data_IF_525270171092
#
_entry.id   IF_525270171092
#
_cell.length_a   1.000
_cell.length_b   1.000
_cell.length_c   1.000
_cell.angle_alpha   90.00
_cell.angle_beta   90.00
_cell.angle_gamma   90.00
#
_symmetry.space_group_name_H-M   'P 1'
#
loop_
_entity.id
_entity.type
_entity.pdbx_description
1 polymer ?
#
# COMPACT_ATOMS: atom_id res chain seq x y z
N UNK A 1 -1.54 -14.59 15.08
CA UNK A 1 -1.99 -12.72 15.66
C UNK A 1 -0.86 -12.69 16.42
N UNK A 2 -0.42 -13.05 17.37
CA UNK A 2 0.43 -12.36 18.68
C UNK A 2 1.93 -12.36 18.44
N UNK A 3 1.93 -12.76 17.60
CA UNK A 3 3.94 -12.69 16.91
C UNK A 3 3.46 -10.58 16.49
N UNK A 4 2.22 -10.30 15.50
CA UNK A 4 1.94 -9.53 14.91
C UNK A 4 1.88 -8.68 15.54
N UNK A 5 1.26 -8.93 16.64
CA UNK A 5 0.93 -7.50 17.76
C UNK A 5 2.39 -7.21 18.51
N UNK A 6 2.96 -8.19 18.85
CA UNK A 6 4.46 -8.20 19.82
C UNK A 6 5.37 -7.08 18.72
N UNK A 7 5.46 -7.86 17.59
CA UNK A 7 6.18 -6.79 16.39
C UNK A 7 5.82 -5.77 16.28
N UNK A 8 4.27 -5.40 16.33
CA UNK A 8 3.71 -3.87 15.82
C UNK A 8 3.96 -2.91 17.35
N UNK A 9 3.97 -3.56 18.53
CA UNK A 9 4.05 -3.10 19.58
C UNK A 9 5.65 -2.54 19.61
N UNK A 10 6.54 -3.37 19.84
CA UNK A 10 7.83 -3.49 19.75
C UNK A 10 8.56 -2.58 18.72
N UNK A 11 8.26 -2.13 17.54
CA UNK A 11 8.05 -1.40 16.60
C UNK A 11 7.43 0.29 17.14
N UNK A 12 6.59 0.14 17.53
CA UNK A 12 5.91 1.50 18.02
C UNK A 12 7.15 2.30 19.61
N UNK A 13 7.08 1.26 20.11
CA UNK A 13 7.91 1.89 21.56
C UNK A 13 9.21 2.02 20.86
N UNK A 14 9.74 1.82 20.13
CA UNK A 14 11.04 1.77 19.54
C UNK A 14 10.81 3.12 18.86
N UNK A 15 10.26 3.79 18.25
CA UNK A 15 9.76 4.83 17.40
C UNK A 15 9.52 6.00 18.08
N UNK A 16 8.59 5.52 19.44
CA UNK A 16 8.56 6.39 20.62
C UNK A 16 9.88 7.23 21.00
N UNK A 17 10.93 6.26 20.90
CA UNK A 17 12.78 6.68 21.94
C UNK A 17 13.65 7.48 21.00
N UNK A 18 13.06 7.76 19.81
CA UNK A 18 13.85 8.77 18.71
C UNK A 18 13.64 8.58 17.01
N UNK A 19 13.61 9.11 16.46
CA UNK A 19 13.79 8.92 14.32
C UNK A 19 14.93 9.14 14.23
N UNK A 20 15.80 10.01 14.36
CA UNK A 20 17.03 10.17 13.91
C UNK A 20 17.84 8.75 13.48
N UNK A 21 18.20 8.09 14.13
CA UNK A 21 18.58 6.94 14.05
C UNK A 21 18.07 5.87 12.70
N UNK A 22 16.65 6.18 12.65
CA UNK A 22 15.69 5.02 11.95
C UNK A 22 15.69 5.29 10.12
N UNK A 23 16.02 6.81 9.87
CA UNK A 23 15.90 6.97 8.46
C UNK A 23 16.69 6.68 7.56
N UNK A 24 18.10 6.33 8.10
CA UNK A 24 19.25 6.13 7.40
C UNK A 24 19.26 4.41 7.10
N UNK A 25 18.94 3.60 8.34
CA UNK A 25 19.05 1.79 8.59
C UNK A 25 17.41 1.80 7.42
N UNK A 26 16.59 2.76 7.64
CA UNK A 26 15.27 2.26 6.58
C UNK A 26 15.70 2.40 5.23
N UNK A 27 16.33 3.77 4.84
CA UNK A 27 17.25 3.79 3.49
C UNK A 27 17.80 2.23 2.83
N UNK A 28 18.89 1.80 3.86
CA UNK A 28 19.89 0.80 3.73
C UNK A 28 18.91 -0.24 3.23
N UNK A 29 17.95 -0.71 4.06
CA UNK A 29 17.14 -1.66 4.42
C UNK A 29 16.28 -1.61 3.03
N UNK A 30 15.56 -0.50 2.57
CA UNK A 30 14.82 -0.51 0.92
C UNK A 30 16.00 -0.59 -0.06
N UNK A 31 17.32 -0.17 -0.24
CA UNK A 31 18.31 -0.43 -0.87
C UNK A 31 18.37 -1.92 -1.18
N UNK A 32 18.80 -2.65 -0.24
CA UNK A 32 19.26 -3.80 0.17
C UNK A 32 17.87 -4.92 -0.33
N UNK A 33 16.51 -4.48 0.39
CA UNK A 33 15.44 -5.15 -0.37
C UNK A 33 15.45 -5.01 -1.54
N UNK A 34 15.61 -3.84 -2.68
CA UNK A 34 15.50 -3.97 -4.17
C UNK A 34 16.70 -4.86 -4.76
N UNK A 35 17.66 -5.06 -4.52
CA UNK A 35 19.20 -5.12 -4.54
C UNK A 35 18.14 -7.54 -4.86
N UNK A 36 17.80 -7.74 -3.60
CA UNK A 36 17.22 -9.16 -3.18
C UNK A 36 16.23 -9.54 -4.24
N UNK A 37 15.33 -8.51 -4.47
CA UNK A 37 14.29 -8.59 -5.57
C UNK A 37 14.93 -9.09 -6.58
N UNK A 38 16.33 -8.09 -7.28
CA UNK A 38 16.83 -8.55 -7.88
C UNK A 38 17.47 -9.76 -7.97
N UNK A 39 18.12 -9.73 -7.31
CA UNK A 39 18.77 -10.91 -6.85
C UNK A 39 17.97 -12.49 -6.88
N UNK A 40 16.88 -12.24 -6.47
CA UNK A 40 16.06 -12.92 -6.57
C UNK A 40 15.66 -13.30 -8.05
N UNK A 41 15.00 -12.47 -8.71
CA UNK A 41 14.79 -12.74 -9.97
C UNK A 41 15.94 -13.73 -11.20
N UNK A 42 17.09 -12.73 -11.03
CA UNK A 42 18.00 -13.27 -10.97
C UNK A 42 18.81 -14.63 -11.35
N UNK A 43 18.67 -15.06 -9.59
CA UNK A 43 19.20 -16.74 -9.35
C UNK A 43 17.97 -17.77 -9.60
N UNK A 44 16.55 -16.96 -10.00
CA UNK A 44 15.50 -17.71 -10.21
C UNK A 44 15.89 -18.33 -11.58
N UNK A 45 16.03 -17.22 -12.54
CA UNK A 45 15.96 -17.57 -14.04
C UNK A 45 17.54 -18.27 -14.33
N UNK A 46 18.32 -18.28 -13.72
CA UNK A 46 19.94 -18.87 -13.99
C UNK A 46 19.95 -19.99 -13.10
N UNK A 47 19.03 -20.86 -12.46
CA UNK A 47 19.00 -21.87 -12.01
C UNK A 47 18.08 -22.84 -13.27
N UNK A 48 17.57 -22.56 -14.15
CA UNK A 48 17.61 -23.85 -15.42
C UNK A 48 16.81 -24.47 -15.09
N UNK A 49 15.74 -24.73 -14.28
CA UNK A 49 15.45 -25.87 -13.51
C UNK A 49 13.48 -25.51 -13.84
N UNK A 50 12.96 -24.04 -14.04
CA UNK A 50 12.07 -24.09 -14.06
C UNK A 50 11.17 -24.27 -15.53
N UNK A 51 10.24 -23.96 -15.99
CA UNK A 51 9.63 -24.63 -17.31
C UNK A 51 8.92 -23.22 -18.05
N UNK A 52 9.29 -22.88 -19.28
CA UNK A 52 8.49 -22.09 -19.81
C UNK A 52 7.56 -22.68 -20.41
N UNK A 53 6.99 -23.56 -20.45
CA UNK A 53 5.46 -24.43 -20.96
C UNK A 53 4.32 -23.90 -19.53
N UNK A 54 4.71 -23.39 -18.39
CA UNK A 54 3.96 -22.82 -17.54
C UNK A 54 3.37 -21.35 -17.85
N UNK A 55 3.82 -20.73 -18.78
CA UNK A 55 3.54 -19.61 -19.32
C UNK A 55 2.10 -19.90 -20.25
N UNK A 56 2.07 -20.96 -20.78
CA UNK A 56 1.21 -21.26 -21.96
C UNK A 56 -0.03 -21.91 -20.79
N UNK A 57 -1.43 -21.59 -21.36
CA UNK A 57 -1.78 -20.79 -22.60
C UNK A 57 -1.80 -18.93 -21.65
N UNK A 58 -1.21 -18.32 -22.41
CA UNK A 58 -1.11 -16.33 -21.98
C UNK A 58 -2.53 -16.42 -21.73
N UNK A 59 -3.58 -16.60 -22.75
CA UNK A 59 -5.11 -16.36 -22.56
C UNK A 59 -5.93 -16.96 -22.16
N UNK A 60 -6.74 -16.48 -20.99
CA UNK A 60 -8.02 -17.22 -20.60
C UNK A 60 -9.26 -18.04 -21.80
N UNK A 61 -9.81 -19.11 -22.24
CA UNK A 61 -10.33 -19.29 -22.78
C UNK A 61 -12.15 -19.51 -21.96
N UNK A 62 -11.96 -18.67 -21.18
CA UNK A 62 -13.17 -17.92 -20.33
C UNK A 62 -14.24 -17.12 -21.15
N UNK A 63 -14.83 -16.47 -21.28
CA UNK A 63 -16.18 -16.03 -21.32
C UNK A 63 -15.63 -14.21 -21.25
N UNK A 64 -15.40 -13.48 -22.45
CA UNK A 64 -14.78 -11.93 -21.78
C UNK A 64 -15.54 -11.35 -20.72
N UNK A 65 -16.99 -11.59 -20.30
CA UNK A 65 -17.15 -10.88 -19.10
C UNK A 65 -17.18 -11.66 -17.61
N UNK A 66 -16.79 -12.85 -18.01
CA UNK A 66 -16.25 -13.67 -16.95
C UNK A 66 -14.83 -13.09 -16.60
N UNK A 67 -14.05 -12.80 -17.48
CA UNK A 67 -12.65 -12.37 -17.41
C UNK A 67 -12.73 -11.08 -16.91
N UNK A 68 -13.56 -10.23 -17.22
CA UNK A 68 -13.95 -8.91 -16.57
C UNK A 68 -14.45 -8.43 -15.15
N UNK A 69 -14.96 -10.17 -15.13
CA UNK A 69 -15.54 -10.19 -13.56
C UNK A 69 -14.39 -10.53 -12.86
N UNK A 70 -13.24 -11.69 -12.62
CA UNK A 70 -12.27 -12.32 -12.29
C UNK A 70 -11.28 -10.59 -12.39
N UNK A 71 -10.59 -9.90 -13.45
CA UNK A 71 -9.99 -9.09 -13.12
C UNK A 71 -10.34 -7.82 -12.14
N UNK A 72 -11.45 -7.61 -12.00
CA UNK A 72 -11.56 -6.26 -11.01
C UNK A 72 -11.50 -7.06 -9.50
N UNK A 73 -11.66 -8.34 -8.93
CA UNK A 73 -11.10 -9.07 -7.75
C UNK A 73 -9.98 -9.10 -7.78
N UNK A 74 -9.62 -9.65 -9.03
CA UNK A 74 -7.81 -9.61 -8.86
C UNK A 74 -6.78 -8.14 -8.97
N UNK A 75 -7.43 -7.07 -9.66
CA UNK A 75 -7.11 -5.56 -9.26
C UNK A 75 -6.81 -5.29 -7.91
N UNK A 76 -7.86 -5.66 -6.65
CA UNK A 76 -7.92 -5.25 -5.81
C UNK A 76 -6.36 -5.48 -5.12
N UNK A 77 -6.36 -6.74 -5.12
CA UNK A 77 -4.74 -7.47 -4.55
C UNK A 77 -3.68 -6.76 -5.24
N UNK A 78 -3.88 -6.72 -6.71
CA UNK A 78 -3.01 -5.86 -7.41
C UNK A 78 -2.67 -4.41 -6.73
N UNK A 79 -3.80 -3.48 -6.53
CA UNK A 79 -3.61 -2.18 -6.46
C UNK A 79 -3.38 -2.18 -5.13
N UNK A 80 -3.55 -3.05 -4.41
CA UNK A 80 -2.99 -3.31 -2.73
C UNK A 80 -1.53 -3.34 -2.75
N UNK A 81 -1.02 -3.92 -3.59
CA UNK A 81 0.48 -4.08 -3.71
C UNK A 81 1.38 -2.60 -4.12
N UNK A 82 0.48 -1.68 -4.82
CA UNK A 82 0.84 -0.79 -5.33
C UNK A 82 0.74 0.30 -4.35
N UNK A 83 0.13 0.39 -2.87
CA UNK A 83 -0.21 1.26 -2.47
C UNK A 83 1.43 2.04 -1.59
N UNK A 84 0.97 3.01 -1.09
CA UNK A 84 2.20 3.93 -0.54
C UNK A 84 2.38 4.66 -1.27
N UNK A 85 2.20 5.20 -2.81
CA UNK A 85 2.51 6.48 -3.67
C UNK A 85 2.27 7.95 -2.85
N UNK A 86 1.00 7.75 -1.97
CA UNK A 86 0.55 8.80 -1.76
C UNK A 86 1.46 9.50 -0.35
N UNK A 87 2.25 8.41 0.29
CA UNK A 87 3.45 8.75 1.10
C UNK A 87 4.34 10.36 0.61
N UNK A 88 4.92 10.00 -0.56
CA UNK A 88 5.50 10.71 -1.16
C UNK A 88 5.01 12.03 -1.14
N UNK A 89 3.54 12.13 -1.27
CA UNK A 89 2.87 13.50 -1.14
C UNK A 89 3.07 14.34 0.30
N UNK A 90 3.05 13.29 1.14
CA UNK A 90 3.12 14.22 2.58
C UNK A 90 4.09 15.14 3.12
N UNK A 91 5.27 14.34 1.94
CA UNK A 91 6.25 15.52 2.23
C UNK A 91 7.13 16.33 0.81
N UNK A 92 5.79 16.66 0.47
CA UNK A 92 5.89 17.24 -1.22
C UNK A 92 6.45 18.67 -0.86
N UNK A 93 6.11 19.09 0.38
CA UNK A 93 6.55 21.08 0.79
C UNK A 93 7.91 20.79 1.50
N UNK A 94 8.28 19.49 1.92
CA UNK A 94 10.17 19.30 1.88
C UNK A 94 10.92 19.13 0.63
N UNK A 95 10.62 18.25 -0.38
CA UNK A 95 11.38 18.04 -1.49
C UNK A 95 11.45 19.84 -2.15
N UNK A 96 13.28 19.78 -2.60
CA UNK A 96 13.47 20.84 -3.53
C UNK A 96 12.89 20.36 -4.85
N UNK A 97 12.30 21.87 -5.43
CA UNK A 97 11.62 22.04 -6.76
C UNK A 97 10.59 20.99 -6.62
N UNK A 98 9.34 20.58 -6.18
CA UNK A 98 8.51 19.42 -5.96
C UNK A 98 7.57 19.40 -7.20
N UNK A 99 7.52 20.75 -8.16
CA UNK A 99 7.23 20.82 -9.56
C UNK A 99 7.50 19.37 -10.51
N UNK A 100 8.68 19.26 -10.42
CA UNK A 100 9.69 18.68 -11.55
C UNK A 100 10.26 17.26 -10.93
N UNK A 101 10.38 17.52 -9.14
CA UNK A 101 11.38 16.14 -8.09
C UNK A 101 10.51 15.26 -8.20
N UNK A 102 9.01 15.80 -8.04
CA UNK A 102 7.52 14.75 -7.55
C UNK A 102 7.36 14.02 -8.65
N UNK A 103 7.30 14.46 -9.82
CA UNK A 103 6.47 13.61 -11.01
C UNK A 103 7.19 12.82 -11.56
N UNK A 104 9.01 12.65 -11.84
CA UNK A 104 9.73 12.09 -12.38
C UNK A 104 10.23 11.05 -11.19
N UNK A 105 10.19 11.03 -9.63
CA UNK A 105 10.35 9.98 -7.96
C UNK A 105 9.29 9.05 -8.22
N UNK A 106 7.69 9.94 -8.88
CA UNK A 106 6.79 9.22 -8.42
C UNK A 106 6.76 7.97 -9.88
N UNK A 107 6.92 8.96 -10.97
CA UNK A 107 6.93 8.12 -12.30
C UNK A 107 8.10 6.60 -12.38
N UNK A 108 9.02 7.29 -12.11
CA UNK A 108 10.36 6.41 -12.30
C UNK A 108 10.19 4.97 -11.42
N UNK A 109 9.68 5.84 -9.76
CA UNK A 109 9.76 4.52 -8.99
C UNK A 109 8.63 3.38 -9.21
N UNK A 110 7.33 3.89 -9.70
CA UNK A 110 6.38 3.69 -10.53
C UNK A 110 6.58 2.17 -11.69
N UNK A 111 7.49 2.80 -12.13
CA UNK A 111 8.05 1.86 -13.48
C UNK A 111 8.46 0.99 -13.03
N UNK A 112 9.94 1.67 -12.32
CA UNK A 112 10.50 0.35 -11.39
C UNK A 112 9.62 -0.87 -10.80
N UNK A 113 8.66 -0.68 -9.91
CA UNK A 113 8.33 -0.86 -9.06
C UNK A 113 7.26 -2.07 -10.29
N UNK A 114 6.63 -2.07 -11.23
CA UNK A 114 6.20 -2.30 -12.54
C UNK A 114 7.10 -3.60 -12.86
N UNK A 115 8.12 -3.06 -13.13
CA UNK A 115 9.06 -3.90 -13.88
C UNK A 115 9.55 -5.21 -12.98
N UNK A 116 10.03 -4.55 -11.35
CA UNK A 116 10.23 -5.65 -10.13
C UNK A 116 9.11 -6.62 -10.49
N UNK A 117 7.83 -6.29 -10.08
CA UNK A 117 6.64 -6.93 -10.13
C UNK A 117 6.51 -8.17 -11.27
N UNK A 118 6.34 -7.43 -12.17
CA UNK A 118 6.24 -8.78 -13.46
C UNK A 118 7.52 -9.56 -13.25
N UNK A 119 8.63 -8.91 -12.86
CA UNK A 119 9.77 -10.33 -13.23
C UNK A 119 9.45 -11.00 -12.00
N UNK A 120 9.19 -10.91 -10.85
CA UNK A 120 8.78 -11.67 -9.92
C UNK A 120 8.09 -12.33 -10.88
N UNK A 121 6.48 -11.90 -10.79
CA UNK A 121 5.68 -12.97 -11.34
C UNK A 121 6.03 -14.01 -12.80
N UNK A 122 6.58 -13.72 -13.00
CA UNK A 122 7.71 -14.38 -14.33
C UNK A 122 8.57 -15.07 -13.71
N UNK A 123 8.97 -15.41 -12.69
CA UNK A 123 10.10 -16.34 -11.65
C UNK A 123 8.91 -17.19 -11.22
N UNK A 124 8.19 -16.89 -10.38
CA UNK A 124 6.93 -17.66 -10.13
C UNK A 124 6.19 -18.54 -11.07
N UNK A 125 5.73 -18.21 -12.17
CA UNK A 125 5.05 -18.62 -13.00
C UNK A 125 6.25 -19.76 -13.95
N UNK A 126 7.41 -19.37 -14.18
CA UNK A 126 8.74 -20.21 -14.19
C UNK A 126 8.85 -21.40 -13.57
N UNK A 127 8.45 -21.37 -11.99
CA UNK A 127 8.68 -21.96 -11.03
C UNK A 127 7.78 -23.12 -10.67
N UNK A 128 6.46 -22.22 -10.80
CA UNK A 128 5.21 -23.53 -10.73
C UNK A 128 4.18 -23.02 -11.50
N UNK A 129 3.35 -24.11 -11.85
CA UNK A 129 2.22 -23.98 -12.67
C UNK A 129 0.99 -22.99 -12.09
N UNK A 130 -0.13 -22.44 -12.72
CA UNK A 130 -1.28 -21.42 -11.88
C UNK A 130 -1.95 -22.31 -10.92
N UNK A 131 -2.28 -23.52 -11.01
CA UNK A 131 -3.10 -24.68 -9.99
C UNK A 131 -2.32 -24.87 -9.02
N UNK A 132 -1.25 -25.01 -8.96
CA UNK A 132 -0.42 -25.58 -7.95
C UNK A 132 -0.07 -23.89 -7.01
N UNK A 133 -0.04 -23.17 -7.20
CA UNK A 133 0.21 -21.65 -7.02
C UNK A 133 -0.65 -21.66 -5.76
N UNK A 134 -2.10 -21.80 -6.05
CA UNK A 134 -3.80 -22.26 -5.53
C UNK A 134 -3.11 -22.46 -3.65
N UNK A 135 -2.99 -21.60 -3.21
CA UNK A 135 -3.39 -21.59 -1.32
C UNK A 135 -1.83 -21.53 -0.67
N UNK A 136 -0.92 -21.26 -1.93
CA UNK A 136 0.57 -21.04 -1.10
C UNK A 136 0.35 -19.77 -0.61
N UNK A 137 0.79 -19.82 0.49
CA UNK A 137 0.71 -18.44 1.13
C UNK A 137 2.39 -17.69 1.01
N UNK A 138 3.52 -18.56 1.16
CA UNK A 138 4.73 -17.97 0.55
C UNK A 138 4.96 -18.79 -0.54
N UNK A 139 4.42 -17.88 -2.12
CA UNK A 139 4.99 -17.99 -3.22
C UNK A 139 6.97 -18.15 -2.82
N UNK A 140 7.23 -17.48 -2.74
CA UNK A 140 8.17 -16.58 -2.81
C UNK A 140 9.42 -17.74 -2.49
N UNK A 141 9.14 -18.45 -0.79
CA UNK A 141 9.68 -19.66 -0.38
C UNK A 141 9.83 -20.37 -1.28
N UNK A 142 8.99 -21.59 -2.05
CA UNK A 142 8.52 -22.51 -2.48
C UNK A 142 9.19 -22.22 -4.41
N UNK A 143 9.02 -21.39 -4.63
CA UNK A 143 9.46 -20.57 -6.09
C UNK A 143 10.91 -20.75 -5.49
N UNK A 144 11.92 -20.40 -4.76
CA UNK A 144 13.17 -20.97 -4.20
C UNK A 144 13.67 -21.80 -3.96
N UNK A 145 12.96 -22.86 -3.37
CA UNK A 145 12.78 -24.34 -2.86
C UNK A 145 12.94 -25.26 -4.22
N UNK A 146 11.92 -25.28 -4.95
CA UNK A 146 11.65 -25.97 -6.29
C UNK A 146 13.14 -25.55 -7.34
N UNK A 147 13.63 -24.32 -7.36
CA UNK A 147 14.48 -23.61 -7.83
C UNK A 147 15.74 -24.01 -7.73
N UNK A 148 16.30 -23.60 -7.10
CA UNK A 148 17.47 -23.81 -6.19
C UNK A 148 17.87 -25.31 -5.43
N UNK A 149 16.61 -25.87 -4.96
CA UNK A 149 16.78 -26.87 -3.63
C UNK A 149 17.25 -26.27 -2.37
N UNK A 150 17.67 -26.75 -1.69
CA UNK A 150 18.33 -27.10 0.37
C UNK A 150 17.30 -25.96 0.61
N UNK A 151 18.29 -24.92 1.42
CA UNK A 151 17.91 -24.14 2.40
C UNK A 151 17.85 -23.06 1.90
N UNK A 152 17.68 -22.80 0.89
CA UNK A 152 17.45 -21.62 0.04
C UNK A 152 16.15 -20.59 0.04
N UNK A 153 15.47 -21.73 0.06
CA UNK A 153 13.73 -21.32 0.40
C UNK A 153 13.87 -20.57 1.95
N UNK A 154 14.39 -21.21 2.83
CA UNK A 154 14.53 -20.43 4.43
C UNK A 154 15.33 -19.01 3.88
N UNK A 155 16.20 -18.96 3.68
CA UNK A 155 17.25 -18.10 3.03
C UNK A 155 16.47 -16.83 2.99
N UNK A 156 15.67 -16.83 1.49
CA UNK A 156 14.94 -16.11 1.36
C UNK A 156 13.26 -15.65 1.94
N UNK A 157 13.15 -16.65 2.80
CA UNK A 157 12.01 -16.44 3.44
C UNK A 157 12.62 -14.89 4.66
N UNK A 158 13.57 -15.81 5.22
CA UNK A 158 14.25 -14.54 6.41
C UNK A 158 14.05 -13.11 5.71
N UNK A 159 14.97 -13.06 4.62
CA UNK A 159 14.99 -11.95 4.12
C UNK A 159 13.18 -10.85 4.02
N UNK A 160 13.03 -11.86 3.18
CA UNK A 160 11.43 -11.27 2.96
C UNK A 160 10.51 -11.09 4.65
N UNK A 161 10.70 -11.61 5.07
CA UNK A 161 10.44 -11.48 7.17
C UNK A 161 11.59 -9.97 7.34
N UNK A 162 12.75 -9.77 7.04
CA UNK A 162 13.24 -7.97 7.18
C UNK A 162 12.39 -7.20 6.15
N UNK A 163 12.08 -7.45 5.14
CA UNK A 163 11.40 -6.31 4.77
C UNK A 163 10.04 -5.82 4.90
N UNK A 164 9.09 -7.04 5.21
CA UNK A 164 7.83 -6.96 5.92
C UNK A 164 8.14 -6.18 7.22
N UNK A 165 9.05 -6.35 8.26
CA UNK A 165 9.40 -5.44 9.56
C UNK A 165 10.15 -3.75 9.08
N UNK A 166 10.45 -4.04 8.30
CA UNK A 166 10.83 -2.88 7.66
C UNK A 166 9.83 -1.85 6.83
N UNK A 167 9.32 -2.32 6.21
CA UNK A 167 8.08 -2.22 5.45
C UNK A 167 7.10 -1.63 6.46
N UNK A 168 6.75 -2.48 7.44
CA UNK A 168 5.71 -2.34 8.95
C UNK A 168 6.16 -1.41 9.98
N UNK A 169 7.69 -0.53 9.90
CA UNK A 169 8.13 0.54 10.71
C UNK A 169 7.84 1.75 9.74
N UNK A 170 8.02 1.88 8.62
CA UNK A 170 7.88 2.42 7.77
C UNK A 170 6.34 3.22 7.73
N UNK A 171 5.69 2.09 7.51
CA UNK A 171 4.11 2.46 7.67
C UNK A 171 3.88 2.97 9.44
N UNK A 172 4.17 2.62 10.54
CA UNK A 172 4.12 3.17 11.66
C UNK A 172 4.29 4.42 11.84
N UNK A 173 5.79 4.87 11.20
CA UNK A 173 6.15 6.40 11.59
C UNK A 173 5.10 6.90 10.37
N UNK A 174 4.94 7.05 9.16
CA UNK A 174 4.20 7.65 8.38
C UNK A 174 2.83 7.29 8.65
N UNK A 175 2.03 6.83 9.41
CA UNK A 175 0.66 6.58 9.71
C UNK A 175 0.82 7.85 10.71
N UNK A 176 1.45 7.82 12.00
CA UNK A 176 1.35 8.74 13.05
C UNK A 176 1.17 10.17 12.61
N UNK A 177 1.46 10.12 11.67
CA UNK A 177 1.98 11.93 10.89
C UNK A 177 0.40 12.14 10.90
N UNK A 178 -0.41 11.94 9.96
CA UNK A 178 -2.00 11.79 10.06
C UNK A 178 -2.70 11.94 11.07
N UNK A 179 -2.38 11.47 12.20
CA UNK A 179 -3.56 11.61 13.95
C UNK A 179 -2.68 12.66 14.25
N UNK A 180 -1.39 13.07 14.11
CA UNK A 180 -0.61 14.38 14.93
C UNK A 180 -1.58 15.75 14.22
N UNK A 181 -1.86 15.69 12.49
CA UNK A 181 -1.79 16.72 11.81
C UNK A 181 -3.51 16.88 12.27
N UNK A 182 -4.52 15.88 12.56
CA UNK A 182 -5.83 15.92 12.34
C UNK A 182 -5.67 16.64 13.90
N UNK A 183 -4.80 16.28 15.15
CA UNK A 183 -4.87 16.86 16.17
C UNK A 183 -4.57 18.27 16.65
N UNK A 184 -3.79 18.65 15.44
CA UNK A 184 -3.59 19.84 15.11
C UNK A 184 -4.45 20.87 15.14
N UNK A 185 -5.14 20.68 14.16
CA UNK A 185 -5.94 21.27 13.38
C UNK A 185 -7.56 21.04 14.39
N UNK A 186 -7.51 20.76 15.57
CA UNK A 186 -8.12 20.45 16.72
C UNK A 186 -9.52 19.48 15.86
N UNK A 187 -9.01 18.90 15.44
CA UNK A 187 -10.28 17.70 14.85
C UNK A 187 -9.97 15.80 15.19
N UNK A 188 -9.04 15.93 16.18
CA UNK A 188 -8.51 14.79 16.77
C UNK A 188 -8.56 15.18 18.17
N UNK A 189 -7.96 13.58 18.99
CA UNK A 189 -7.75 14.20 20.24
C UNK A 189 -6.85 14.79 20.67
N UNK A 190 -6.49 16.04 21.45
CA UNK A 190 -6.03 16.95 21.40
C UNK A 190 -4.51 16.20 22.16
N UNK A 191 -3.94 15.55 22.85
CA UNK A 191 -2.98 14.52 23.46
C UNK A 191 -1.89 14.07 22.02
N UNK A 192 -2.76 13.36 20.68
CA UNK A 192 -2.49 13.17 19.69
C UNK A 192 -1.31 14.24 19.45
N UNK A 193 -1.36 15.05 19.39
CA UNK A 193 -0.87 16.81 18.48
C UNK A 193 0.34 17.16 19.73
N UNK A 194 0.67 16.50 20.30
CA UNK A 194 1.86 16.70 21.74
C UNK A 194 2.88 15.97 21.16
N UNK A 195 4.21 16.79 21.28
CA UNK A 195 5.56 15.71 20.49
C UNK A 195 6.12 15.58 22.29
N UNK A 196 6.56 14.26 22.29
CA UNK A 196 7.59 14.16 23.28
C UNK A 196 8.63 15.03 23.79
N UNK A 197 10.02 14.50 24.52
CA UNK A 197 10.74 15.44 24.59
C UNK A 197 12.31 14.33 23.24
N UNK A 198 11.66 13.67 22.88
CA UNK A 198 12.45 13.06 21.88
C UNK A 198 11.88 13.74 20.13
N UNK A 199 11.14 14.36 20.52
CA UNK A 199 10.35 15.30 19.05
C UNK A 199 9.68 14.02 18.05
N UNK A 200 8.95 13.11 18.57
CA UNK A 200 8.33 12.60 18.08
C UNK A 200 6.81 12.23 18.71
N UNK A 201 5.55 11.88 17.73
CA UNK A 201 4.21 12.27 18.42
C UNK A 201 3.77 10.69 18.90
N UNK A 202 4.43 10.54 20.49
CA UNK A 202 4.01 9.05 21.19
C UNK A 202 2.81 9.25 21.06
N UNK A 203 1.84 9.56 21.40
CA UNK A 203 0.60 9.17 21.59
C UNK A 203 -0.57 8.46 20.42
N UNK A 204 -0.07 9.29 19.15
CA UNK A 204 0.08 9.34 17.56
C UNK A 204 -0.17 7.60 17.31
N UNK A 205 1.39 7.47 17.78
CA UNK A 205 1.85 6.07 17.56
C UNK A 205 1.25 4.94 18.14
N UNK A 206 1.05 5.16 19.67
CA UNK A 206 0.26 4.39 20.26
C UNK A 206 -1.51 3.90 20.35
N UNK A 207 -2.09 4.93 19.83
CA UNK A 207 -3.32 4.84 19.35
C UNK A 207 -3.81 3.90 17.79
N UNK A 208 -2.30 4.74 17.30
CA UNK A 208 -2.26 3.78 15.67
C UNK A 208 -2.08 2.55 15.94
N UNK A 209 -1.26 2.02 16.82
CA UNK A 209 -0.53 0.28 17.36
C UNK A 209 -1.95 -0.28 18.24
N UNK A 210 -2.84 0.34 19.67
CA UNK A 210 -3.61 -0.11 19.69
C UNK A 210 -4.80 -0.23 18.70
N UNK A 211 -5.47 0.40 17.86
CA UNK A 211 -6.17 0.20 16.43
C UNK A 211 -6.10 -0.83 16.00
N UNK A 212 -4.64 -0.98 15.54
CA UNK A 212 -3.71 -1.99 14.54
C UNK A 212 -4.26 -3.40 15.30
N UNK A 213 -3.68 -3.55 16.76
CA UNK A 213 -4.00 -4.65 17.47
C UNK A 213 -5.59 -4.82 17.74
N UNK A 214 -6.57 -4.04 17.64
CA UNK A 214 -7.56 -4.26 17.46
C UNK A 214 -7.97 -4.99 16.41
N UNK A 215 -7.48 -4.56 14.70
CA UNK A 215 -7.75 -5.45 13.34
C UNK A 215 -7.26 -6.62 13.48
N UNK A 216 -5.67 -6.79 13.84
CA UNK A 216 -5.22 -7.75 13.72
C UNK A 216 -6.00 -8.89 14.48
N UNK A 217 -7.11 -8.86 15.62
CA UNK A 217 -7.64 -10.12 16.21
C UNK A 217 -9.04 -9.33 15.30
N UNK A 218 -9.59 -9.02 14.91
CA UNK A 218 -11.14 -8.61 14.11
C UNK A 218 -11.20 -9.65 12.93
N UNK A 219 -10.19 -9.97 12.21
CA UNK A 219 -10.27 -10.34 11.09
C UNK A 219 -9.59 -10.86 10.41
N UNK A 220 -9.77 -11.98 9.29
CA UNK A 220 -8.22 -12.56 8.31
C UNK A 220 -7.90 -11.55 7.21
N UNK A 221 -6.61 -11.80 6.84
CA UNK A 221 -5.94 -11.08 6.30
C UNK A 221 -7.03 -10.38 4.67
N UNK A 222 -7.00 -11.45 4.44
CA UNK A 222 -7.80 -11.30 2.80
C UNK A 222 -9.22 -10.28 3.52
N UNK A 223 -9.84 -10.69 4.08
CA UNK A 223 -11.29 -9.55 4.73
C UNK A 223 -10.29 -8.08 5.07
N UNK A 224 -8.92 -7.80 5.92
CA UNK A 224 -8.39 -6.82 5.83
C UNK A 224 -8.16 -6.11 4.56
N UNK A 225 -7.70 -6.32 3.84
CA UNK A 225 -7.58 -6.63 2.56
C UNK A 225 -8.14 -5.66 2.35
N UNK A 226 -9.87 -6.58 1.80
CA UNK A 226 -10.46 -5.84 0.65
C UNK A 226 -11.02 -4.51 1.38
N UNK A 227 -11.45 -4.83 2.43
CA UNK A 227 -12.22 -3.26 2.69
C UNK A 227 -11.60 -2.14 2.95
N UNK A 228 -9.90 -2.34 3.09
CA UNK A 228 -9.11 -0.84 3.11
C UNK A 228 -8.72 -0.55 1.61
N UNK A 229 -8.55 -1.78 0.79
CA UNK A 229 -8.48 -1.40 -0.75
C UNK A 229 -9.57 -0.68 -1.03
N UNK A 230 -11.39 -0.99 -0.75
CA UNK A 230 -11.83 -0.38 -1.11
C UNK A 230 -12.17 0.57 -0.62
N UNK A 231 -11.67 1.20 0.72
CA UNK A 231 -11.52 2.67 0.92
C UNK A 231 -10.85 3.57 0.13
N UNK A 232 -9.47 2.81 0.39
CA UNK A 232 -8.38 3.88 -0.49
C UNK A 232 -8.68 4.46 -1.89
N UNK A 233 -9.63 3.07 -2.45
CA UNK A 233 -10.05 3.30 -4.01
C UNK A 233 -11.43 4.12 -4.12
N UNK A 234 -11.86 4.08 -3.35
CA UNK A 234 -13.28 4.93 -3.21
C UNK A 234 -12.43 6.97 -2.77
N UNK A 235 -11.79 6.91 -1.70
CA UNK A 235 -11.18 7.85 -1.52
C UNK A 235 -10.19 8.57 -2.69
N UNK A 236 -9.82 8.05 -3.17
CA UNK A 236 -8.53 8.27 -4.70
C UNK A 236 -9.41 8.15 -5.84
N UNK A 237 -10.99 7.81 -6.07
CA UNK A 237 -11.75 8.72 -6.95
C UNK A 237 -12.16 9.34 -6.48
N UNK A 238 -12.72 9.98 -5.44
CA UNK A 238 -13.28 11.44 -5.08
C UNK A 238 -12.08 12.16 -4.92
N UNK A 239 -10.94 12.14 -4.80
CA UNK A 239 -9.41 13.33 -5.18
C UNK A 239 -9.67 13.48 -6.63
N UNK A 240 -9.43 12.42 -7.19
CA UNK A 240 -9.68 12.27 -8.71
C UNK A 240 -10.65 13.25 -9.20
N UNK A 241 -12.09 13.56 -8.69
CA UNK A 241 -13.00 14.34 -9.22
C UNK A 241 -12.59 15.09 -8.83
N UNK A 242 -12.20 15.73 -7.41
CA UNK A 242 -11.70 16.97 -7.05
C UNK A 242 -10.65 17.99 -8.13
N UNK A 243 -10.15 17.06 -8.83
CA UNK A 243 -8.85 17.93 -9.89
C UNK A 243 -9.93 18.48 -10.56
N UNK A 244 -11.00 17.85 -11.58
CA UNK A 244 -12.27 18.21 -12.55
C UNK A 244 -12.41 19.51 -11.80
N UNK A 245 -13.42 19.32 -10.75
CA UNK A 245 -14.25 20.30 -10.05
C UNK A 245 -12.88 21.81 -9.42
N UNK A 246 -11.90 21.30 -9.24
CA UNK A 246 -10.85 22.68 -9.05
C UNK A 246 -10.46 23.35 -9.90
N UNK A 247 -10.49 22.59 -11.48
CA UNK A 247 -9.88 23.10 -12.07
C UNK A 247 -11.28 24.45 -13.23
N UNK A 248 -12.28 23.70 -12.86
CA UNK A 248 -13.60 24.20 -13.00
C UNK A 248 -13.88 25.70 -12.16
N UNK A 249 -13.37 25.80 -10.96
CA UNK A 249 -13.98 26.69 -9.89
C UNK A 249 -12.41 27.31 -10.09
N UNK A 250 -10.92 26.94 -10.12
CA UNK A 250 -9.89 27.80 -10.31
C UNK A 250 -9.90 28.15 -11.50
N UNK A 251 -10.53 28.21 -13.24
CA UNK A 251 -10.27 28.90 -14.16
C UNK A 251 -9.56 30.04 -14.71
N UNK A 252 -9.35 31.09 -13.91
CA UNK A 252 -8.51 32.38 -13.70
C UNK A 252 -7.21 32.20 -13.38
N UNK A 253 -6.60 30.54 -12.23
CA UNK A 253 -5.25 30.94 -12.22
C UNK A 253 -4.38 29.81 -12.85
N UNK A 254 -3.45 30.30 -13.19
CA UNK A 254 -2.58 29.06 -13.85
C UNK A 254 -2.56 28.09 -13.29
N UNK A 255 -2.73 26.64 -13.14
CA UNK A 255 -2.16 25.66 -12.33
C UNK A 255 -0.60 25.21 -11.99
N UNK A 256 -0.37 25.18 -10.77
CA UNK A 256 0.72 25.14 -10.41
C UNK A 256 1.39 23.28 -11.08
N UNK A 257 0.72 22.80 -11.25
CA UNK A 257 0.93 21.96 -12.34
C UNK A 257 0.11 21.20 -13.05
N UNK A 258 0.15 21.18 -14.81
CA UNK A 258 -0.72 20.42 -15.20
C UNK A 258 -0.11 18.96 -15.28
N UNK A 259 -1.62 18.23 -15.12
CA UNK A 259 -1.92 17.14 -15.51
C UNK A 259 -1.41 16.69 -17.07
N UNK A 260 -0.28 15.19 -16.84
CA UNK A 260 0.06 14.96 -18.71
C UNK A 260 -1.02 14.48 -18.82
N UNK A 261 -1.65 14.65 -20.12
CA UNK A 261 -2.67 14.21 -20.81
C UNK A 261 -4.05 14.35 -20.48
N UNK A 262 -4.27 15.08 -19.19
CA UNK A 262 -5.61 15.78 -19.01
C UNK A 262 -6.50 16.15 -20.29
N UNK A 263 -7.76 15.93 -20.18
CA UNK A 263 -8.41 15.31 -19.59
C UNK A 263 -8.50 13.76 -19.34
N UNK A 264 -8.04 12.95 -20.63
CA UNK A 264 -7.85 11.94 -21.01
C UNK A 264 -7.52 10.70 -19.52
N UNK A 265 -6.34 11.18 -19.34
CA UNK A 265 -5.68 9.99 -17.95
C UNK A 265 -6.09 10.28 -17.28
N UNK A 266 -6.71 11.47 -16.22
CA UNK A 266 -7.88 11.57 -15.27
C UNK A 266 -8.43 10.60 -15.33
N UNK A 267 -9.46 10.85 -16.48
CA UNK A 267 -10.97 10.29 -17.00
C UNK A 267 -10.57 8.66 -16.88
N UNK A 268 -9.33 8.14 -17.81
CA UNK A 268 -9.15 6.97 -17.49
C UNK A 268 -8.88 5.99 -16.05
N UNK A 269 -8.33 6.90 -15.68
CA UNK A 269 -7.79 6.91 -13.63
C UNK A 269 -9.63 6.46 -12.96
N UNK A 270 -10.53 7.86 -13.25
CA UNK A 270 -11.79 7.51 -12.63
C UNK A 270 -12.49 6.04 -13.32
N UNK A 271 -12.45 6.51 -14.48
CA UNK A 271 -13.01 4.95 -15.08
C UNK A 271 -12.60 3.55 -14.38
N UNK A 272 -11.54 2.96 -13.62
CA UNK A 272 -11.27 2.25 -13.67
C UNK A 272 -10.72 2.44 -12.37
N UNK A 273 -11.00 3.34 -11.05
CA UNK A 273 -11.18 3.36 -10.02
C UNK A 273 -12.71 3.02 -9.77
N UNK A 274 -13.95 3.60 -10.21
CA UNK A 274 -15.09 3.12 -10.21
C UNK A 274 -15.46 2.08 -10.63
N UNK A 275 -14.62 1.12 -11.72
CA UNK A 275 -15.13 -0.26 -12.35
C UNK A 275 -14.08 -1.31 -11.11
N UNK A 276 -13.19 -0.83 -10.63
CA UNK A 276 -12.67 -1.40 -8.99
C UNK A 276 -13.56 -1.93 -8.03
N UNK A 277 -14.26 -0.32 -7.69
CA UNK A 277 -14.88 0.04 -6.93
C UNK A 277 -16.11 -0.51 -6.72
N UNK A 278 -17.03 -0.35 -7.79
CA UNK A 278 -18.22 -1.78 -8.71
C UNK A 278 -17.85 -2.65 -8.17
N UNK A 279 -16.88 -3.42 -8.91
CA UNK A 279 -16.73 -4.85 -9.38
C UNK A 279 -16.49 -5.17 -7.87
N UNK A 280 -15.91 -4.69 -6.86
CA UNK A 280 -15.70 -4.95 -5.01
C UNK A 280 -17.13 -4.93 -4.56
N UNK A 281 -17.61 -3.85 -5.02
CA UNK A 281 -19.38 -3.70 -4.05
C UNK A 281 -19.84 -5.22 -4.52
N UNK A 282 -19.92 -5.37 -5.69
CA UNK A 282 -20.78 -6.09 -6.50
C UNK A 282 -20.59 -7.93 -5.65
N UNK A 283 -18.78 -8.36 -5.56
CA UNK A 283 -18.55 -9.28 -5.61
C UNK A 283 -18.26 -10.01 -4.29
N UNK A 284 -18.06 -8.63 -3.00
CA UNK A 284 -17.40 -8.45 -1.89
C UNK A 284 -18.68 -7.43 -1.16
N UNK A 285 -20.00 -7.53 -1.04
CA UNK A 285 -20.41 -6.48 -0.83
C UNK A 285 -20.36 -6.24 0.74
N UNK A 286 -20.33 -7.45 2.05
CA UNK A 286 -19.83 -7.07 3.48
C UNK A 286 -18.47 -6.33 3.86
N UNK A 287 -17.52 -6.99 2.81
CA UNK A 287 -16.18 -5.99 3.12
C UNK A 287 -16.62 -4.44 2.89
N UNK A 288 -17.19 -4.41 1.42
CA UNK A 288 -17.28 -2.90 1.04
C UNK A 288 -18.38 -2.03 2.07
N UNK A 289 -19.44 -2.45 2.52
CA UNK A 289 -20.23 -2.27 3.18
C UNK A 289 -19.68 -1.99 5.02
N UNK A 290 -18.50 -2.71 5.00
CA UNK A 290 -17.64 -2.71 7.16
C UNK A 290 -16.87 -1.17 6.31
N UNK A 291 -16.18 -1.77 5.79
CA UNK A 291 -15.16 -0.36 4.77
C UNK A 291 -15.97 1.00 5.01
N UNK A 292 -16.87 1.26 4.46
CA UNK A 292 -18.25 2.27 4.06
C UNK A 292 -18.56 2.51 5.72
N UNK A 293 -19.39 1.98 6.85
CA UNK A 293 -19.22 1.57 8.23
C UNK A 293 -18.11 2.66 8.65
N UNK A 294 -17.07 1.94 8.79
CA UNK A 294 -15.60 2.65 9.60
C UNK A 294 -15.26 3.81 9.22
N UNK A 295 -15.40 4.28 7.80
CA UNK A 295 -15.60 5.48 7.40
C UNK A 295 -16.82 6.91 8.04
N UNK A 296 -17.71 5.90 8.00
CA UNK A 296 -19.07 6.53 8.32
C UNK A 296 -18.98 6.63 9.94
N UNK A 297 -18.76 6.30 10.48
CA UNK A 297 -18.38 5.60 12.18
C UNK A 297 -17.64 6.88 12.71
N UNK A 298 -16.70 7.45 11.69
CA UNK A 298 -16.10 8.88 11.57
C UNK A 298 -16.64 9.70 11.75
N UNK A 299 -18.05 10.34 11.08
CA UNK A 299 -18.50 11.14 11.16
C UNK A 299 -19.01 12.27 12.60
N UNK A 300 -19.91 11.13 13.46
CA UNK A 300 -20.31 11.48 14.63
C UNK A 300 -18.92 12.26 15.11
N UNK A 301 -17.58 11.52 15.37
CA UNK A 301 -16.84 11.91 16.17
C UNK A 301 -16.36 13.80 15.30
N UNK A 302 -15.99 13.33 13.79
CA UNK A 302 -16.08 14.87 13.43
C UNK A 302 -16.60 15.93 13.72
N UNK A 303 -18.14 15.39 13.63
CA UNK A 303 -19.15 16.48 14.07
C UNK A 303 -18.92 17.02 15.39
N UNK A 304 -18.39 16.63 16.47
CA UNK A 304 -18.12 16.06 17.63
C UNK A 304 -17.46 17.61 17.68
N UNK A 305 -16.04 17.21 17.26
CA UNK A 305 -14.87 18.27 17.02
C UNK A 305 -15.13 19.33 16.33
N UNK A 306 -15.52 19.50 15.25
CA UNK A 306 -16.37 20.52 14.67
C UNK A 306 -17.17 21.48 15.01
N UNK A 307 -17.93 21.39 16.56
CA UNK A 307 -18.52 21.59 17.40
C UNK A 307 -17.71 22.31 18.56
N UNK A 308 -16.65 21.52 18.46
CA UNK A 308 -15.64 21.76 20.32
C UNK A 308 -15.04 22.52 19.30
N UNK A 309 -14.44 22.94 18.22
CA UNK A 309 -13.51 23.55 18.05
C UNK A 309 -13.73 25.03 18.18
N UNK A 310 -13.79 25.41 19.33
CA UNK A 310 -13.32 26.76 19.71
C UNK A 310 -12.51 27.62 19.18
N UNK A 311 -12.44 28.43 18.24
CA UNK A 311 -11.78 29.73 17.72
C UNK A 311 -11.46 30.25 19.13
#
# INVERSE_FOLDING_TARGET
PWLAVGFTVLLTWVNTRGIRAGSRLQNWVTVLGIGLLFAFVGLGFASGKGSLEHFTPFTSSQPWTQQLTLLGVALVGILFTYTGWTTVVYIAGEVANPHRTLPRAMGGGVALVTLLYLLMNAVYLYALPLPEMKGIVDIGYRTMQILLGGNTGLFFAVLIMVQILSSLNSTILSGARIYFAMAREGRFFAPAGKLNARNVPATSLWLQALWSAVLIFSGGFNALLSYTVFVIVLFSFLSGLALFVLRRRESGHPPVYRVWGYPLVPLFYLLMSAYVMLNTLIHRPLQSLLGLGIVLSGLPFYLHWKRSGTH
#
